data_IF_672844125021
#
_entry.id   IF_672844125021
#
_cell.length_a   1.000
_cell.length_b   1.000
_cell.length_c   1.000
_cell.angle_alpha   90.00
_cell.angle_beta   90.00
_cell.angle_gamma   90.00
#
_symmetry.space_group_name_H-M   'P 1'
#
loop_
_entity.id
_entity.type
_entity.pdbx_description
1 polymer ?
#
# COMPACT_ATOMS: atom_id res chain seq x y z
N UNK A 1 -10.78 -21.71 -10.20
CA UNK A 1 -11.16 -20.28 -9.72
C UNK A 1 -11.96 -19.31 -10.80
N UNK A 2 -13.15 -19.08 -10.46
CA UNK A 2 -13.94 -18.24 -11.77
C UNK A 2 -14.04 -16.88 -11.14
N UNK A 3 -13.43 -15.66 -11.99
CA UNK A 3 -14.29 -14.64 -12.22
C UNK A 3 -15.34 -14.50 -13.29
N UNK A 4 -16.46 -14.02 -12.59
CA UNK A 4 -17.78 -13.81 -13.19
C UNK A 4 -17.63 -12.81 -13.59
N UNK A 5 -18.63 -12.73 -14.68
CA UNK A 5 -18.76 -12.04 -15.93
C UNK A 5 -19.51 -10.12 -14.89
N UNK A 6 -19.53 -10.26 -13.99
CA UNK A 6 -19.97 -8.83 -13.02
C UNK A 6 -18.69 -8.83 -12.29
N UNK A 7 -18.08 -9.53 -12.22
CA UNK A 7 -16.47 -8.38 -11.43
C UNK A 7 -16.39 -8.11 -12.49
N UNK A 8 -15.53 -8.59 -13.81
CA UNK A 8 -15.17 -7.89 -14.86
C UNK A 8 -15.84 -6.76 -15.40
N UNK A 9 -17.56 -6.50 -15.08
CA UNK A 9 -18.28 -5.75 -15.26
C UNK A 9 -17.30 -4.30 -14.62
N UNK A 10 -17.50 -4.65 -13.00
CA UNK A 10 -17.14 -3.96 -11.92
C UNK A 10 -15.58 -3.36 -12.09
N UNK A 11 -14.70 -4.29 -12.41
CA UNK A 11 -13.31 -4.26 -12.64
C UNK A 11 -13.17 -3.03 -13.92
N UNK A 12 -13.65 -2.83 -14.95
CA UNK A 12 -14.02 -2.42 -16.13
C UNK A 12 -14.78 -0.96 -16.03
N UNK A 13 -15.66 -1.18 -15.27
CA UNK A 13 -16.46 0.36 -14.59
C UNK A 13 -15.51 1.36 -13.95
N UNK A 14 -14.83 0.88 -13.06
CA UNK A 14 -13.88 1.37 -11.91
C UNK A 14 -12.76 1.99 -12.90
N UNK A 15 -12.16 1.29 -13.78
CA UNK A 15 -11.11 1.61 -14.04
C UNK A 15 -11.48 2.68 -15.67
N UNK A 16 -12.53 2.57 -16.29
CA UNK A 16 -12.94 3.48 -17.28
C UNK A 16 -13.12 4.87 -16.63
N UNK A 17 -13.64 4.28 -15.13
CA UNK A 17 -14.28 5.86 -14.62
C UNK A 17 -13.31 6.97 -13.82
N UNK A 18 -12.11 5.73 -13.75
CA UNK A 18 -10.69 6.57 -13.11
C UNK A 18 -10.15 6.79 -14.50
N UNK A 19 -9.90 6.76 -15.57
CA UNK A 19 -9.22 7.41 -16.73
C UNK A 19 -10.19 8.51 -17.23
N UNK A 20 -11.79 8.45 -16.81
CA UNK A 20 -12.21 9.44 -16.88
C UNK A 20 -12.32 10.58 -16.58
N UNK A 21 -12.17 10.08 -15.11
CA UNK A 21 -12.01 11.59 -14.23
C UNK A 21 -10.44 12.04 -13.94
N UNK A 22 -9.74 11.47 -14.36
CA UNK A 22 -8.59 11.82 -14.74
C UNK A 22 -7.81 12.43 -15.95
N UNK A 23 -8.85 12.35 -17.04
CA UNK A 23 -8.51 13.40 -18.27
C UNK A 23 -9.30 14.58 -18.16
N UNK A 24 -10.36 14.23 -17.02
CA UNK A 24 -11.78 15.57 -17.13
C UNK A 24 -10.87 16.83 -15.97
N UNK A 25 -9.99 16.18 -15.03
CA UNK A 25 -8.97 16.84 -14.38
C UNK A 25 -7.82 18.08 -15.00
N UNK A 26 -7.48 17.23 -16.06
CA UNK A 26 -6.94 18.00 -16.95
C UNK A 26 -6.78 19.46 -17.52
N UNK A 27 -8.28 19.92 -16.89
CA UNK A 27 -8.86 21.37 -17.28
C UNK A 27 -8.93 22.21 -16.07
N UNK A 28 -8.27 21.52 -14.75
CA UNK A 28 -7.55 21.91 -13.62
C UNK A 28 -6.12 22.38 -13.25
N UNK A 29 -5.08 22.40 -14.39
CA UNK A 29 -4.10 22.51 -14.49
C UNK A 29 -3.66 23.21 -15.08
N UNK A 30 -3.22 24.51 -14.40
CA UNK A 30 -3.11 25.98 -15.41
C UNK A 30 -1.47 26.14 -15.23
N UNK A 31 -0.74 25.36 -14.42
CA UNK A 31 0.71 26.04 -14.20
C UNK A 31 1.67 24.88 -13.60
N UNK A 32 2.89 25.05 -13.33
CA UNK A 32 3.71 24.23 -12.77
C UNK A 32 3.39 23.34 -11.38
N UNK A 33 3.10 24.52 -10.65
CA UNK A 33 2.73 24.22 -9.13
C UNK A 33 1.21 23.62 -9.01
N UNK A 34 0.32 23.67 -9.95
CA UNK A 34 -1.03 22.60 -10.41
C UNK A 34 -0.40 21.80 -10.61
N UNK A 35 0.72 21.04 -11.79
CA UNK A 35 0.92 19.92 -12.02
C UNK A 35 1.45 19.00 -10.21
N UNK A 36 2.74 19.53 -10.18
CA UNK A 36 3.14 18.75 -8.73
C UNK A 36 3.32 18.87 -7.24
N UNK A 37 2.45 20.45 -7.28
CA UNK A 37 1.99 20.02 -5.78
C UNK A 37 0.52 20.69 -5.86
N UNK A 38 -0.61 20.28 -6.90
CA UNK A 38 -1.75 20.57 -6.40
C UNK A 38 -2.11 22.35 -6.02
N UNK A 39 -1.50 23.28 -6.78
CA UNK A 39 -1.61 24.57 -6.29
C UNK A 39 -1.21 25.08 -4.94
N UNK A 40 -0.51 23.71 -4.21
CA UNK A 40 -0.58 23.77 -2.50
C UNK A 40 -1.70 24.31 -1.51
N UNK A 41 -2.90 23.49 -2.18
CA UNK A 41 -4.46 23.92 -1.57
C UNK A 41 -4.96 22.99 -0.78
N UNK A 42 -4.03 21.71 -0.83
CA UNK A 42 -4.58 20.53 -0.08
C UNK A 42 -4.96 20.61 1.65
N UNK A 43 -6.25 20.81 1.35
CA UNK A 43 -6.87 20.28 3.52
C UNK A 43 -6.97 19.14 3.73
N UNK A 44 -7.24 19.02 5.00
CA UNK A 44 -6.74 17.79 6.11
C UNK A 44 -7.26 16.64 5.57
N UNK A 45 -8.46 16.86 5.58
CA UNK A 45 -9.29 15.58 4.85
C UNK A 45 -8.65 15.20 3.69
N UNK A 46 -8.77 15.50 2.54
CA UNK A 46 -8.33 15.31 0.94
C UNK A 46 -6.36 14.82 1.43
N UNK A 47 -5.73 15.63 2.24
CA UNK A 47 -4.35 15.21 2.40
C UNK A 47 -4.45 13.62 2.92
N UNK A 48 -4.87 13.58 4.54
CA UNK A 48 -5.04 12.64 4.90
C UNK A 48 -5.55 11.07 3.73
N UNK A 49 -6.45 11.16 2.89
CA UNK A 49 -6.91 10.24 1.80
C UNK A 49 -5.93 10.15 0.90
N UNK A 50 -5.67 11.25 0.68
CA UNK A 50 -4.37 10.72 -0.97
C UNK A 50 -3.24 10.10 -0.06
N UNK A 51 -2.39 10.53 0.81
CA UNK A 51 -1.31 10.30 1.71
C UNK A 51 -1.53 8.61 1.73
N UNK A 52 -2.80 8.67 2.77
CA UNK A 52 -3.31 7.03 2.97
C UNK A 52 -3.53 6.02 2.16
N UNK A 53 -3.71 6.39 0.79
CA UNK A 53 -4.02 5.92 -0.60
C UNK A 53 -2.94 5.49 -1.28
N UNK A 54 -1.63 6.75 -1.35
CA UNK A 54 -0.53 6.66 -2.20
C UNK A 54 0.34 5.39 -1.62
N UNK A 55 0.13 5.27 0.00
CA UNK A 55 1.16 4.71 0.58
C UNK A 55 0.55 3.18 1.19
N UNK A 56 -0.60 3.16 -0.05
CA UNK A 56 -1.30 1.00 0.43
C UNK A 56 -1.41 0.65 -0.63
N UNK A 57 -0.52 0.48 -1.25
CA UNK A 57 -0.84 -0.77 -2.55
C UNK A 57 -1.08 -2.17 -2.66
N UNK A 58 -1.07 -2.54 -3.82
CA UNK A 58 -1.79 -4.09 -3.67
C UNK A 58 -0.08 -5.04 -3.03
N UNK A 59 1.17 -4.47 -3.09
CA UNK A 59 2.07 -5.15 -2.56
C UNK A 59 2.10 -4.82 -1.01
N UNK A 60 1.37 -3.69 -0.13
CA UNK A 60 1.53 -3.47 0.74
C UNK A 60 0.70 -4.57 1.80
N UNK A 61 -0.82 -4.78 0.75
CA UNK A 61 -1.82 -6.29 1.35
C UNK A 61 -1.15 -7.65 1.21
N UNK A 62 -0.03 -7.90 0.48
CA UNK A 62 0.16 -9.26 0.18
C UNK A 62 1.48 -9.19 1.24
N UNK A 63 2.13 -8.39 1.30
CA UNK A 63 3.53 -8.61 2.08
C UNK A 63 3.32 -8.54 3.52
N UNK A 64 2.35 -7.97 4.09
CA UNK A 64 1.57 -7.76 5.45
C UNK A 64 0.54 -8.88 5.50
N UNK A 65 -0.10 -9.55 5.04
CA UNK A 65 -0.36 -11.10 5.08
C UNK A 65 0.49 -12.13 4.84
N UNK A 66 1.49 -11.71 4.12
CA UNK A 66 2.68 -13.12 3.94
C UNK A 66 3.30 -12.89 5.86
N UNK A 67 3.56 -11.72 5.98
CA UNK A 67 3.98 -11.46 7.46
C UNK A 67 3.12 -12.22 8.28
N UNK A 68 1.56 -11.90 7.91
CA UNK A 68 0.82 -12.61 9.59
C UNK A 68 0.62 -13.94 9.27
N UNK A 69 0.99 -14.97 7.75
CA UNK A 69 1.15 -16.08 7.98
C UNK A 69 2.26 -16.66 8.47
N UNK A 70 3.43 -15.97 8.09
CA UNK A 70 4.41 -16.41 8.52
C UNK A 70 5.24 -16.19 10.11
N UNK A 71 4.79 -15.21 10.57
CA UNK A 71 4.70 -14.88 12.44
C UNK A 71 3.51 -14.58 12.97
N UNK A 72 2.57 -14.71 12.70
CA UNK A 72 1.11 -14.71 13.46
C UNK A 72 1.11 -12.77 13.67
N UNK A 73 0.56 -12.67 15.09
CA UNK A 73 0.38 -11.74 15.45
C UNK A 73 1.46 -10.75 16.41
N UNK A 74 2.55 -11.53 16.41
CA UNK A 74 3.73 -11.15 16.41
C UNK A 74 4.22 -10.01 15.25
N UNK A 75 3.66 -10.26 14.23
CA UNK A 75 4.06 -9.44 12.86
C UNK A 75 3.40 -7.76 13.47
N UNK A 76 2.19 -7.40 13.82
CA UNK A 76 1.70 -6.29 14.14
C UNK A 76 2.25 -5.03 14.86
N UNK A 77 3.67 -6.04 15.74
CA UNK A 77 4.79 -5.05 16.11
C UNK A 77 5.40 -3.81 14.50
N UNK A 78 5.34 -4.33 13.49
CA UNK A 78 5.78 -3.78 12.37
C UNK A 78 4.31 -2.20 11.90
N UNK A 79 3.16 -2.73 11.91
CA UNK A 79 2.00 -1.61 12.07
C UNK A 79 2.34 -0.89 12.97
N UNK A 80 2.73 -1.34 13.87
CA UNK A 80 2.88 -0.53 15.27
C UNK A 80 3.54 0.94 15.47
N UNK A 81 4.81 0.15 15.22
CA UNK A 81 6.03 0.82 14.85
C UNK A 81 5.60 1.89 13.89
N UNK A 82 5.21 1.33 12.62
CA UNK A 82 5.14 2.78 11.50
C UNK A 82 4.11 3.90 12.29
N UNK A 83 2.54 3.43 12.03
CA UNK A 83 1.91 4.05 13.26
C UNK A 83 2.16 5.24 14.12
N UNK A 84 3.16 4.67 15.03
CA UNK A 84 3.47 5.69 16.48
C UNK A 84 4.14 6.45 15.81
N UNK A 85 5.40 5.89 14.47
CA UNK A 85 6.56 6.76 14.36
C UNK A 85 5.76 8.09 13.68
N UNK A 86 5.06 7.57 12.98
CA UNK A 86 4.20 8.88 11.82
C UNK A 86 3.60 9.56 13.10
N UNK A 87 3.06 9.36 13.95
CA UNK A 87 2.05 10.19 15.11
C UNK A 87 2.76 10.98 15.82
N UNK A 88 4.24 10.31 16.21
CA UNK A 88 5.50 11.40 16.96
C UNK A 88 5.88 12.29 15.84
N UNK A 89 6.15 12.12 14.58
CA UNK A 89 6.70 13.01 13.11
C UNK A 89 5.55 13.85 13.05
N UNK A 90 3.96 13.44 13.17
CA UNK A 90 3.12 14.46 13.00
C UNK A 90 2.99 15.49 13.93
N UNK A 91 2.85 14.79 14.89
CA UNK A 91 2.33 15.52 16.72
C UNK A 91 3.66 17.09 16.42
N UNK A 92 5.16 16.24 16.40
CA UNK A 92 6.23 17.18 16.64
C UNK A 92 6.15 17.88 15.64
N UNK A 93 6.05 17.83 14.16
CA UNK A 93 6.09 17.99 12.64
C UNK A 93 7.47 18.34 12.85
N UNK A 94 8.38 17.07 13.03
CA UNK A 94 9.71 16.72 12.70
C UNK A 94 9.79 16.90 11.24
N UNK A 95 10.71 17.49 10.34
CA UNK A 95 10.85 17.75 8.97
C UNK A 95 9.36 18.30 8.24
N UNK A 96 8.19 17.74 8.67
CA UNK A 96 6.98 17.95 7.73
C UNK A 96 7.03 19.67 7.57
N UNK A 97 7.38 19.91 8.73
CA UNK A 97 6.51 21.49 9.31
C UNK A 97 7.71 22.44 8.24
N UNK A 98 9.15 22.14 8.31
CA UNK A 98 9.52 22.48 7.63
C UNK A 98 9.62 22.90 5.97
N UNK A 99 9.24 21.19 5.61
CA UNK A 99 9.39 21.00 3.96
C UNK A 99 8.21 22.01 3.38
N UNK A 100 7.10 22.19 4.74
CA UNK A 100 6.01 23.33 4.02
C UNK A 100 6.39 24.59 3.43
N UNK A 101 7.37 25.22 5.26
CA UNK A 101 7.34 26.36 5.47
C UNK A 101 8.10 27.11 3.96
N UNK A 102 9.66 25.65 3.57
CA UNK A 102 10.50 26.36 2.43
C UNK A 102 9.14 26.64 1.39
N UNK A 103 7.95 26.05 1.29
CA UNK A 103 7.60 25.92 -0.28
C UNK A 103 7.83 25.38 -1.40
N UNK A 104 8.71 24.21 -0.75
CA UNK A 104 9.45 23.17 -1.63
C UNK A 104 8.51 22.61 -2.84
N UNK A 105 8.86 22.09 -3.73
CA UNK A 105 8.05 20.89 -4.51
C UNK A 105 8.60 19.22 -4.99
N UNK A 106 10.19 19.55 -4.41
CA UNK A 106 10.70 18.19 -4.05
C UNK A 106 11.93 18.05 -3.28
N UNK A 107 11.71 16.52 -2.82
CA UNK A 107 12.77 16.17 -2.20
C UNK A 107 14.64 16.94 -2.35
N UNK A 108 14.78 16.55 -3.70
CA UNK A 108 16.01 17.23 -3.99
C UNK A 108 16.07 18.55 -4.15
N UNK A 109 15.32 19.42 -4.17
CA UNK A 109 15.13 21.02 -4.05
C UNK A 109 15.52 21.35 -2.38
N UNK A 110 14.94 20.73 -1.69
CA UNK A 110 15.28 20.50 -0.08
C UNK A 110 16.68 20.65 0.40
N UNK A 111 17.61 19.47 -0.81
CA UNK A 111 19.02 19.23 -0.38
C UNK A 111 19.80 20.27 -1.09
N UNK A 112 19.39 21.37 -2.35
CA UNK A 112 20.22 22.02 -2.64
C UNK A 112 19.72 23.70 -1.76
N UNK A 113 18.76 23.89 -1.45
CA UNK A 113 18.72 24.78 -0.61
C UNK A 113 19.43 24.69 0.77
N UNK A 114 19.48 23.47 1.17
CA UNK A 114 20.34 23.61 2.54
C UNK A 114 21.85 23.41 2.39
N UNK A 115 22.46 22.79 1.10
CA UNK A 115 23.63 22.36 0.95
C UNK A 115 24.39 23.12 -0.55
N UNK A 116 23.46 22.12 -1.30
CA UNK A 116 24.24 22.56 -2.93
C UNK A 116 23.40 22.40 -3.95
N UNK A 117 23.31 22.82 -5.56
CA UNK A 117 23.18 22.00 -6.60
C UNK A 117 23.73 20.94 -7.07
N UNK A 118 24.84 20.41 -6.22
CA UNK A 118 25.47 18.91 -6.63
C UNK A 118 24.62 18.06 -5.68
N UNK A 119 24.41 18.64 -4.93
CA UNK A 119 23.77 17.75 -4.15
C UNK A 119 21.91 17.42 -4.36
N UNK A 120 21.70 17.95 -5.05
CA UNK A 120 20.45 18.12 -5.59
C UNK A 120 20.52 16.78 -6.77
N UNK A 121 21.46 17.42 -7.78
CA UNK A 121 21.63 16.31 -8.83
C UNK A 121 21.66 14.58 -7.94
N UNK A 122 22.55 14.95 -7.41
CA UNK A 122 22.70 13.05 -6.79
C UNK A 122 21.48 12.64 -5.74
N UNK A 123 20.78 13.16 -5.16
CA UNK A 123 19.64 13.04 -4.43
C UNK A 123 18.15 12.84 -5.39
N UNK A 124 18.63 13.45 -6.67
CA UNK A 124 17.20 13.34 -7.90
C UNK A 124 17.54 12.32 -8.53
N UNK A 125 18.55 11.64 -8.90
CA UNK A 125 19.04 10.82 -9.36
C UNK A 125 19.17 9.34 -8.69
N UNK A 126 19.14 9.38 -7.46
CA UNK A 126 18.81 8.31 -6.02
C UNK A 126 17.30 8.33 -6.29
N UNK A 127 16.56 9.24 -6.52
CA UNK A 127 15.40 9.06 -5.98
C UNK A 127 14.62 8.53 -7.12
N UNK A 128 14.86 9.19 -8.70
CA UNK A 128 14.58 8.78 -9.88
C UNK A 128 14.86 6.96 -10.23
N UNK A 129 16.09 6.76 -10.09
CA UNK A 129 16.46 4.97 -10.26
C UNK A 129 15.64 4.42 -9.16
N UNK A 130 15.68 5.29 -7.98
CA UNK A 130 14.42 4.21 -6.73
C UNK A 130 13.41 3.61 -7.20
N UNK A 131 12.48 5.13 -7.52
CA UNK A 131 11.27 5.00 -8.15
C UNK A 131 11.03 3.93 -8.81
N UNK A 132 11.78 4.31 -10.27
CA UNK A 132 11.66 3.38 -11.11
C UNK A 132 12.36 1.68 -11.02
N UNK A 133 12.72 1.06 -9.79
CA UNK A 133 13.06 -0.24 -9.59
C UNK A 133 11.87 -0.09 -8.93
N UNK A 134 10.98 0.26 -7.72
CA UNK A 134 10.25 0.40 -7.34
C UNK A 134 8.92 -0.36 -7.92
N UNK A 135 8.52 0.84 -9.16
CA UNK A 135 7.67 0.80 -9.82
C UNK A 135 7.72 -0.41 -10.63
N UNK A 136 8.38 -0.98 -11.21
CA UNK A 136 8.92 -2.30 -11.47
C UNK A 136 8.46 -3.28 -10.57
N UNK A 137 8.69 -3.48 -9.12
CA UNK A 137 8.45 -4.69 -8.36
C UNK A 137 6.71 -4.53 -8.07
N UNK A 138 6.19 -3.50 -7.74
CA UNK A 138 4.89 -3.09 -7.55
C UNK A 138 4.14 -3.50 -8.87
N UNK A 139 4.07 -3.52 -9.82
CA UNK A 139 3.40 -3.75 -10.85
C UNK A 139 3.87 -5.78 -11.08
N UNK A 140 4.55 -5.76 -10.93
CA UNK A 140 4.72 -7.52 -11.14
C UNK A 140 3.85 -8.02 -10.20
N UNK A 141 4.10 -7.30 -8.29
CA UNK A 141 3.40 -7.86 -7.52
C UNK A 141 1.54 -7.77 -8.27
N UNK A 142 1.28 -7.02 -7.87
CA UNK A 142 0.14 -6.56 -8.80
C UNK A 142 -0.64 -7.69 -9.81
N UNK A 143 0.17 -7.51 -10.76
CA UNK A 143 0.22 -8.27 -12.32
C UNK A 143 -0.18 -10.11 -11.77
N UNK A 144 1.12 -10.45 -10.58
CA UNK A 144 0.46 -11.66 -9.54
C UNK A 144 -0.91 -11.73 -8.92
N UNK A 145 -1.10 -10.71 -8.54
CA UNK A 145 -2.15 -10.39 -7.64
C UNK A 145 -3.43 -10.78 -8.70
N UNK A 146 -3.55 -9.93 -9.83
CA UNK A 146 -4.76 -10.11 -10.85
C UNK A 146 -4.87 -11.30 -11.48
N UNK A 147 -3.80 -12.55 -11.70
CA UNK A 147 -3.72 -13.55 -12.39
C UNK A 147 -4.22 -14.80 -11.76
N UNK A 148 -3.82 -14.57 -10.50
CA UNK A 148 -4.40 -15.50 -9.51
C UNK A 148 -5.79 -15.12 -8.66
N UNK A 149 -6.10 -14.01 -8.98
CA UNK A 149 -8.13 -13.78 -8.26
C UNK A 149 -8.76 -14.02 -9.57
N UNK A 150 -8.03 -13.93 -10.84
CA UNK A 150 -9.17 -13.50 -11.97
C UNK A 150 -9.28 -14.86 -13.01
N UNK A 151 -7.91 -15.61 -12.22
CA UNK A 151 -7.76 -17.40 -12.67
C UNK A 151 -6.66 -16.89 -14.74
N UNK A 152 -7.05 -15.66 -14.60
CA UNK A 152 -5.79 -15.60 -15.88
C UNK A 152 -4.41 -16.38 -15.84
N UNK A 153 -3.85 -17.09 -17.14
CA UNK A 153 -3.16 -17.95 -17.30
C UNK A 153 -1.74 -16.46 -16.97
N UNK A 154 -0.63 -17.42 -16.29
CA UNK A 154 0.19 -16.33 -15.85
C UNK A 154 1.31 -16.14 -17.33
N UNK A 155 1.01 -16.86 -17.95
CA UNK A 155 1.94 -16.73 -18.87
C UNK A 155 1.37 -14.50 -19.60
N UNK A 156 0.27 -14.65 -19.48
CA UNK A 156 -0.44 -12.96 -19.40
C UNK A 156 0.22 -11.82 -18.76
N UNK A 157 0.72 -12.37 -17.63
CA UNK A 157 1.24 -11.74 -16.70
C UNK A 157 2.03 -10.39 -17.23
N UNK A 158 2.90 -10.07 -18.13
CA UNK A 158 3.68 -9.29 -18.59
C UNK A 158 2.58 -8.08 -19.64
N UNK A 159 1.65 -9.14 -20.20
CA UNK A 159 0.58 -8.37 -20.85
C UNK A 159 -0.03 -7.57 -19.65
N UNK A 160 -0.95 -7.78 -18.73
CA UNK A 160 -1.55 -7.59 -17.79
C UNK A 160 -0.74 -6.52 -17.05
N UNK A 161 0.53 -6.84 -16.79
CA UNK A 161 1.43 -5.43 -16.18
C UNK A 161 1.48 -4.02 -17.25
N UNK A 162 1.84 -4.42 -18.43
CA UNK A 162 1.71 -3.28 -19.69
C UNK A 162 0.40 -2.86 -19.33
N UNK A 163 -0.94 -3.42 -19.49
CA UNK A 163 -2.10 -2.54 -19.77
C UNK A 163 -2.21 -1.79 -18.22
N UNK A 164 -2.03 -2.55 -17.24
CA UNK A 164 -2.38 -1.42 -16.04
C UNK A 164 -1.22 -0.57 -16.33
N UNK A 165 0.06 -0.24 -16.46
CA UNK A 165 0.66 0.53 -16.76
C UNK A 165 0.88 1.71 -17.53
N UNK A 166 0.35 1.29 -18.96
CA UNK A 166 -0.24 2.06 -20.16
C UNK A 166 -1.53 3.17 -19.71
N UNK A 167 -2.57 2.52 -18.72
CA UNK A 167 -3.74 3.00 -18.15
C UNK A 167 -3.39 4.34 -17.07
N UNK A 168 -2.19 3.60 -16.12
CA UNK A 168 -2.00 4.57 -15.28
C UNK A 168 -1.27 5.95 -15.67
N UNK A 169 0.22 5.80 -17.03
CA UNK A 169 0.22 6.68 -17.62
C UNK A 169 -0.12 7.89 -18.18
N UNK A 170 -1.82 7.35 -18.94
CA UNK A 170 -2.40 8.43 -19.48
C UNK A 170 -2.96 9.08 -18.36
N UNK A 171 -3.62 9.16 -17.55
CA UNK A 171 -4.19 9.89 -16.37
C UNK A 171 -3.12 10.47 -15.62
N UNK A 172 -1.95 10.39 -15.66
CA UNK A 172 -1.20 10.78 -14.77
C UNK A 172 -0.17 11.81 -15.48
N UNK A 173 0.27 11.47 -16.26
CA UNK A 173 0.71 12.85 -17.39
C UNK A 173 -0.66 13.40 -17.96
N UNK A 174 -1.88 13.03 -18.33
CA UNK A 174 -2.64 14.57 -18.62
C UNK A 174 -2.85 15.26 -17.27
N UNK A 175 -3.29 14.77 -15.95
CA UNK A 175 -4.00 15.78 -15.17
C UNK A 175 -2.61 15.66 -13.62
N UNK A 176 -1.73 15.47 -13.75
CA UNK A 176 -0.83 15.72 -12.58
C UNK A 176 -1.71 15.41 -11.50
N UNK A 177 -0.42 16.26 -10.70
CA UNK A 177 -0.95 16.08 -9.03
C UNK A 177 -2.11 16.13 -8.70
N UNK A 178 -2.98 16.97 -9.51
CA UNK A 178 -4.78 17.80 -9.24
C UNK A 178 -5.53 16.04 -9.24
N UNK A 179 -5.40 15.27 -10.66
CA UNK A 179 -6.09 14.30 -11.25
C UNK A 179 -5.75 13.06 -10.08
N UNK A 180 -4.58 12.98 -9.77
CA UNK A 180 -4.10 11.96 -8.52
C UNK A 180 -5.03 11.98 -7.38
N UNK A 181 -4.72 13.46 -6.76
CA UNK A 181 -5.43 13.57 -5.35
C UNK A 181 -6.97 13.51 -5.85
N UNK A 182 -7.46 13.98 -6.97
CA UNK A 182 -9.37 13.50 -7.15
C UNK A 182 -9.31 12.29 -6.99
N UNK A 183 -8.68 11.64 -7.59
CA UNK A 183 -8.33 10.02 -7.81
C UNK A 183 -7.90 9.46 -6.42
N UNK A 184 -6.86 9.44 -5.93
CA UNK A 184 -6.44 8.83 -4.53
C UNK A 184 -7.77 8.96 -3.35
N UNK A 185 -8.58 10.16 -3.54
CA UNK A 185 -9.91 10.20 -2.37
C UNK A 185 -11.00 9.00 -2.78
N UNK A 186 -11.29 8.87 -4.11
CA UNK A 186 -12.37 8.74 -4.93
C UNK A 186 -11.45 6.39 -4.34
N UNK A 187 -10.24 5.96 -4.35
CA UNK A 187 -9.81 4.68 -4.45
C UNK A 187 -9.01 4.94 -3.03
N UNK A 188 -8.79 5.57 -1.99
CA UNK A 188 -9.22 5.47 -0.53
C UNK A 188 -10.35 4.77 -0.31
N UNK A 189 -11.86 5.26 -1.05
CA UNK A 189 -13.05 4.76 -0.30
C UNK A 189 -13.24 3.91 -0.70
N UNK A 190 -13.51 3.12 -2.44
CA UNK A 190 -13.22 1.54 -2.48
C UNK A 190 -12.35 1.06 -2.33
N UNK A 191 -10.78 1.19 -1.46
CA UNK A 191 -10.02 0.57 -0.76
C UNK A 191 -10.81 0.10 0.76
N UNK A 192 -11.02 1.24 1.06
CA UNK A 192 -11.47 0.88 2.86
C UNK A 192 -12.80 -0.27 2.47
N UNK A 193 -13.70 -0.03 1.31
CA UNK A 193 -14.94 -0.57 1.61
C UNK A 193 -14.63 -2.73 1.00
N UNK A 194 -13.43 -2.37 0.45
CA UNK A 194 -12.76 -3.85 -0.13
C UNK A 194 -11.77 -4.39 1.26
N UNK A 195 -11.58 -3.53 1.84
CA UNK A 195 -10.39 -3.86 3.34
C UNK A 195 -11.81 -4.35 4.47
N UNK A 196 -12.51 -3.39 4.44
CA UNK A 196 -13.70 -4.18 5.36
C UNK A 196 -14.18 -5.74 5.22
N UNK A 197 -14.67 -5.49 3.50
CA UNK A 197 -15.29 -6.88 3.45
C UNK A 197 -14.45 -8.30 3.50
N UNK A 198 -12.74 -7.83 2.92
CA UNK A 198 -12.17 -9.42 3.16
C UNK A 198 -11.79 -9.42 4.71
N UNK A 199 -11.78 -8.16 5.38
CA UNK A 199 -12.08 -8.74 7.07
C UNK A 199 -12.79 -9.20 7.74
N UNK A 200 -14.56 -9.27 7.56
CA UNK A 200 -15.33 -9.56 7.90
C UNK A 200 -15.26 -11.06 6.92
N UNK A 201 -15.26 -11.12 5.80
CA UNK A 201 -15.51 -12.50 5.73
C UNK A 201 -14.50 -13.54 6.00
N UNK A 202 -13.06 -13.25 6.31
CA UNK A 202 -11.64 -13.70 6.55
C UNK A 202 -12.06 -14.28 7.91
N UNK A 203 -12.31 -13.80 8.43
CA UNK A 203 -12.15 -13.61 10.21
C UNK A 203 -13.57 -14.77 10.48
N UNK A 204 -15.22 -13.97 9.97
CA UNK A 204 -16.22 -14.92 9.90
C UNK A 204 -15.80 -16.84 9.19
N UNK A 205 -15.04 -16.94 8.11
CA UNK A 205 -14.76 -17.96 7.55
C UNK A 205 -13.62 -18.81 8.58
N UNK A 206 -12.60 -18.06 8.92
CA UNK A 206 -11.51 -19.08 9.67
C UNK A 206 -12.05 -19.25 11.28
N UNK A 207 -12.79 -18.18 11.63
CA UNK A 207 -13.03 -18.24 13.32
C UNK A 207 -12.30 -17.88 14.05
N UNK A 208 -12.71 -17.17 15.18
CA UNK A 208 -11.62 -16.82 15.70
C UNK A 208 -11.21 -17.46 17.10
N UNK A 209 -11.52 -18.32 17.85
CA UNK A 209 -10.55 -19.52 18.14
C UNK A 209 -9.82 -20.47 17.86
N UNK A 210 -10.09 -20.77 16.37
CA UNK A 210 -9.64 -21.34 15.32
C UNK A 210 -8.31 -20.62 14.65
N UNK A 211 -8.44 -19.14 14.80
CA UNK A 211 -7.49 -17.87 14.52
C UNK A 211 -6.29 -18.34 15.59
N UNK A 212 -6.47 -18.19 17.04
CA UNK A 212 -6.21 -17.98 18.39
C UNK A 212 -5.32 -19.38 18.68
N UNK A 213 -6.27 -20.14 18.53
CA UNK A 213 -5.52 -22.20 18.37
C UNK A 213 -4.50 -21.92 17.61
N UNK A 214 -4.61 -21.85 15.71
CA UNK A 214 -3.74 -22.32 15.04
C UNK A 214 -2.45 -21.93 15.44
N UNK A 215 -2.45 -19.90 15.51
CA UNK A 215 -1.47 -19.37 15.89
C UNK A 215 -0.77 -19.99 16.87
N UNK A 216 -1.19 -20.46 18.05
CA UNK A 216 -0.39 -20.78 19.26
C UNK A 216 0.22 -22.17 19.01
N UNK A 217 -0.41 -23.12 18.50
CA UNK A 217 -0.33 -24.55 17.73
C UNK A 217 0.75 -24.67 16.98
N UNK A 218 0.92 -23.56 15.89
CA UNK A 218 2.02 -23.67 14.60
C UNK A 218 2.99 -22.88 15.32
N UNK A 219 2.91 -21.52 15.74
CA UNK A 219 4.05 -20.39 16.30
C UNK A 219 4.10 -20.61 17.76
N UNK A 220 3.99 -21.31 18.76
CA UNK A 220 4.05 -20.88 20.08
C UNK A 220 3.72 -19.67 20.46
N UNK A 221 4.95 -19.17 21.23
CA UNK A 221 4.60 -17.84 22.07
C UNK A 221 5.80 -17.02 20.93
N UNK A 222 6.50 -17.39 20.39
CA UNK A 222 6.79 -16.52 18.99
C UNK A 222 5.15 -16.10 17.86
N UNK A 223 4.56 -16.70 18.29
CA UNK A 223 3.44 -15.70 17.59
C UNK A 223 2.60 -14.99 17.86
N UNK A 224 2.72 -14.16 19.19
CA UNK A 224 2.47 -13.46 19.93
C UNK A 224 3.57 -12.17 20.21
N UNK A 225 4.71 -12.60 20.75
CA UNK A 225 5.81 -11.71 21.11
C UNK A 225 6.63 -11.58 19.72
N UNK A 226 7.07 -10.22 19.46
CA UNK A 226 7.72 -9.81 18.38
C UNK A 226 9.67 -10.65 19.16
N UNK A 227 9.59 -9.81 20.10
CA UNK A 227 10.84 -10.35 21.00
C UNK A 227 11.31 -12.48 20.75
N UNK A 228 10.55 -12.80 20.61
CA UNK A 228 10.48 -14.47 20.74
C UNK A 228 10.57 -15.24 19.19
N UNK A 229 10.16 -13.99 18.26
CA UNK A 229 9.65 -14.82 16.95
C UNK A 229 11.00 -14.62 16.35
N UNK A 230 11.55 -15.80 15.67
CA UNK A 230 12.77 -15.74 15.03
C UNK A 230 13.13 -14.50 14.44
N UNK A 231 12.01 -13.59 13.26
CA UNK A 231 11.90 -13.16 12.29
C UNK A 231 12.39 -11.73 12.31
N UNK A 232 12.15 -11.79 14.17
CA UNK A 232 12.11 -10.26 14.45
C UNK A 232 13.15 -10.12 15.35
N UNK A 233 12.67 -9.85 16.82
CA UNK A 233 14.02 -9.70 17.66
C UNK A 233 14.35 -8.19 17.92
N UNK A 234 15.02 -7.86 18.44
CA UNK A 234 15.43 -6.11 18.86
C UNK A 234 15.89 -5.45 17.81
N UNK A 235 16.86 -5.99 16.92
CA UNK A 235 17.74 -4.95 15.86
C UNK A 235 16.60 -5.36 14.81
N UNK A 236 15.92 -5.80 14.82
CA UNK A 236 14.72 -5.12 13.65
C UNK A 236 13.95 -4.44 13.93
N UNK A 237 12.86 -4.35 15.01
CA UNK A 237 12.28 -3.54 16.13
C UNK A 237 12.78 -2.41 15.72
N UNK A 238 13.99 -1.94 16.61
CA UNK A 238 15.53 -0.44 16.37
C UNK A 238 15.18 -0.15 14.97
N UNK A 239 15.75 -1.43 13.82
CA UNK A 239 15.44 -0.59 12.49
C UNK A 239 14.56 -0.35 11.49
N UNK A 240 13.05 -0.83 12.42
CA UNK A 240 11.88 -0.32 11.46
C UNK A 240 11.58 0.95 12.05
N UNK A 241 11.85 1.02 13.34
CA UNK A 241 11.74 2.43 14.40
C UNK A 241 12.83 3.26 12.85
N UNK A 242 14.19 3.09 13.19
CA UNK A 242 15.09 4.24 11.84
C UNK A 242 14.07 4.24 10.77
N UNK A 243 13.80 3.06 9.84
CA UNK A 243 13.28 3.19 8.61
C UNK A 243 12.59 3.95 8.31
N UNK A 244 11.28 4.09 9.57
CA UNK A 244 10.01 4.67 9.66
C UNK A 244 10.32 6.30 9.55
N UNK A 245 11.27 6.54 10.09
CA UNK A 245 11.41 8.15 10.54
C UNK A 245 12.34 8.81 8.90
N UNK A 246 12.95 7.61 8.65
CA UNK A 246 13.83 8.05 7.32
C UNK A 246 12.46 8.14 6.32
N UNK A 247 11.55 7.01 6.62
CA UNK A 247 10.30 7.38 5.43
C UNK A 247 9.55 8.67 5.52
N UNK A 248 9.58 9.20 6.56
CA UNK A 248 8.65 10.64 6.67
C UNK A 248 9.67 11.23 6.33
N UNK A 249 11.07 11.58 6.48
CA UNK A 249 12.14 12.52 6.15
C UNK A 249 12.45 12.89 4.66
N UNK A 250 12.46 11.37 4.00
CA UNK A 250 13.00 11.42 2.40
C UNK A 250 12.44 10.40 1.82
N UNK A 251 11.18 10.31 2.04
CA UNK A 251 10.56 9.54 0.84
C UNK A 251 9.57 10.31 0.27
N UNK A 252 10.00 10.59 -1.55
CA UNK A 252 9.46 11.20 -2.20
C UNK A 252 7.46 11.37 -2.18
N UNK A 253 7.59 10.43 -2.02
CA UNK A 253 5.77 10.26 -2.42
C UNK A 253 4.87 10.93 -1.08
N UNK A 254 5.51 10.54 0.03
CA UNK A 254 5.19 11.30 1.05
C UNK A 254 5.55 12.54 1.08
N UNK A 255 6.31 13.25 0.79
CA UNK A 255 7.18 14.86 0.97
C UNK A 255 6.34 15.22 -0.02
N UNK A 256 5.47 15.41 -1.25
CA UNK A 256 4.74 15.71 -2.36
C UNK A 256 3.31 16.13 -1.73
N UNK A 257 3.02 14.76 -0.70
CA UNK A 257 1.92 15.22 -0.26
C UNK A 257 1.81 16.36 0.85
N UNK A 258 3.14 16.28 1.35
CA UNK A 258 2.78 17.14 2.61
C UNK A 258 3.65 18.59 1.99
N UNK A 259 4.37 19.06 0.83
CA UNK A 259 4.29 20.05 0.19
C UNK A 259 3.35 20.72 -0.46
N UNK A 260 2.31 19.94 -1.01
CA UNK A 260 0.79 20.10 -1.47
C UNK A 260 0.08 20.73 -0.44
N UNK A 261 0.00 20.44 0.92
CA UNK A 261 -0.66 21.12 1.82
C UNK A 261 -1.25 23.12 1.69
N UNK A 262 -2.00 23.48 2.71
CA UNK A 262 -2.32 24.53 2.65
C UNK A 262 -1.58 24.94 3.69
N UNK A 263 -0.75 24.80 4.40
CA UNK A 263 0.40 25.00 5.51
C UNK A 263 0.78 24.36 6.54
N UNK A 264 1.67 24.58 7.27
CA UNK A 264 2.49 23.90 8.29
C UNK A 264 1.45 22.78 9.38
N UNK A 265 0.58 23.66 9.69
CA UNK A 265 -0.65 22.86 10.67
C UNK A 265 -1.18 21.66 10.09
N UNK A 266 -1.55 21.96 8.45
CA UNK A 266 -2.70 21.04 7.74
C UNK A 266 -1.60 20.05 7.60
N UNK A 267 -0.17 20.26 7.50
CA UNK A 267 0.37 19.05 6.90
C UNK A 267 1.07 17.98 8.21
N UNK A 268 1.34 18.66 9.44
CA UNK A 268 1.63 18.16 10.39
C UNK A 268 -0.35 17.49 10.96
N UNK A 269 -1.38 17.90 11.04
CA UNK A 269 -2.47 17.15 11.08
C UNK A 269 -2.35 16.06 9.94
N UNK A 270 -2.21 16.19 9.15
CA UNK A 270 -2.31 14.89 7.83
C UNK A 270 -1.34 13.76 8.02
N UNK A 271 -0.32 14.16 8.20
CA UNK A 271 0.71 13.35 9.01
C UNK A 271 0.32 12.47 10.40
N UNK A 272 -0.80 13.12 11.61
CA UNK A 272 -0.69 12.66 12.22
C UNK A 272 -1.83 11.82 12.28
N UNK A 273 -3.14 12.15 11.67
CA UNK A 273 -3.73 11.54 11.10
C UNK A 273 -3.71 10.39 10.70
N UNK A 274 -3.01 10.11 9.30
CA UNK A 274 -2.69 8.88 8.63
C UNK A 274 -1.66 7.94 9.39
N UNK A 275 -1.04 8.55 10.47
CA UNK A 275 -0.19 7.63 11.70
C UNK A 275 -1.57 6.59 12.24
N UNK A 276 -2.60 7.08 12.32
CA UNK A 276 -3.44 6.42 12.85
C UNK A 276 -4.06 5.58 12.13
N UNK A 277 -4.29 5.79 10.60
CA UNK A 277 -4.86 4.85 9.49
C UNK A 277 -4.01 3.82 9.81
N UNK A 278 -2.73 3.92 9.61
CA UNK A 278 -1.52 3.28 9.37
C UNK A 278 -1.33 2.49 10.36
N UNK A 279 -1.74 2.58 11.45
CA UNK A 279 -2.36 0.93 12.24
C UNK A 279 -3.01 0.07 12.00
N UNK A 280 -4.32 0.16 11.43
CA UNK A 280 -5.65 -0.58 10.87
C UNK A 280 -4.88 -1.22 9.32
N UNK A 281 -4.13 -0.30 8.64
CA UNK A 281 -3.64 -0.56 7.07
C UNK A 281 -2.89 -1.72 7.14
N UNK A 282 -2.11 -1.62 8.36
CA UNK A 282 -0.85 -2.97 8.02
C UNK A 282 -1.51 -4.29 9.23
N UNK A 283 -2.43 -4.20 9.96
CA UNK A 283 -2.77 -5.04 11.09
C UNK A 283 -3.77 -5.54 10.43
N UNK A 284 -4.45 -5.11 9.61
CA UNK A 284 -5.31 -5.87 8.52
C UNK A 284 -5.22 -6.97 8.02
N UNK A 285 -4.47 -6.33 6.86
CA UNK A 285 -3.61 -7.50 6.03
C UNK A 285 -3.01 -8.64 6.85
N UNK A 286 -2.40 -7.96 7.91
CA UNK A 286 -1.47 -9.24 8.79
C UNK A 286 -2.61 -10.26 9.36
N UNK A 287 -3.65 -10.01 9.70
CA UNK A 287 -4.65 -10.93 10.14
C UNK A 287 -5.00 -11.15 8.86
N UNK A 288 -5.64 -11.01 7.48
CA UNK A 288 -5.70 -11.89 6.71
C UNK A 288 -4.69 -13.36 6.30
N UNK A 289 -3.61 -12.88 6.30
CA UNK A 289 -2.26 -13.88 6.43
C UNK A 289 -3.34 -15.06 7.59
N UNK A 290 -3.06 -14.71 8.41
CA UNK A 290 -3.14 -15.43 9.84
C UNK A 290 -4.51 -16.06 9.40
N UNK A 291 -5.48 -15.61 8.68
CA UNK A 291 -6.94 -16.00 8.32
C UNK A 291 -6.65 -17.54 7.42
N UNK A 292 -5.44 -16.95 6.55
CA UNK A 292 -4.87 -17.95 5.07
C UNK A 292 -4.47 -19.19 5.96
N UNK A 293 -3.53 -18.95 7.48
CA UNK A 293 -2.91 -19.84 7.83
C UNK A 293 -3.76 -21.13 8.19
N UNK A 294 -5.02 -20.57 8.88
CA UNK A 294 -6.16 -21.30 9.22
C UNK A 294 -6.60 -22.35 8.09
N UNK A 295 -7.31 -21.36 7.31
CA UNK A 295 -7.88 -22.09 6.16
C UNK A 295 -6.56 -22.90 4.76
N UNK A 296 -5.35 -22.87 4.84
CA UNK A 296 -4.90 -23.35 4.28
C UNK A 296 -3.60 -24.58 4.72
N UNK A 297 -3.66 -24.44 6.17
CA UNK A 297 -2.57 -25.05 6.79
C UNK A 297 -1.30 -24.52 6.96
N UNK A 298 -0.19 -25.54 7.13
CA UNK A 298 1.30 -25.35 6.81
C UNK A 298 1.51 -26.36 6.06
N UNK A 299 2.24 -26.63 4.78
CA UNK A 299 2.69 -27.09 3.75
C UNK A 299 4.23 -27.79 4.22
N UNK A 300 5.11 -27.94 3.18
CA UNK A 300 6.36 -27.88 3.52
C UNK A 300 7.12 -26.66 3.64
N UNK A 301 8.34 -26.58 4.12
CA UNK A 301 9.16 -25.60 4.55
C UNK A 301 9.55 -25.53 3.53
N UNK A 302 9.33 -23.84 3.46
CA UNK A 302 9.76 -23.24 2.01
C UNK A 302 11.06 -22.99 2.34
N UNK A 303 11.99 -22.26 0.84
CA UNK A 303 13.57 -22.01 0.86
C UNK A 303 13.83 -20.74 2.11
N UNK A 304 12.87 -20.35 2.89
CA UNK A 304 13.17 -18.96 3.45
C UNK A 304 12.75 -19.56 5.25
N UNK A 305 12.51 -20.78 5.26
CA UNK A 305 12.76 -21.73 6.71
C UNK A 305 10.75 -21.47 6.96
N UNK A 306 10.02 -21.02 6.31
CA UNK A 306 8.71 -20.66 6.52
C UNK A 306 7.94 -21.65 6.06
N UNK A 307 6.89 -22.36 6.46
CA UNK A 307 5.77 -22.83 6.13
C UNK A 307 4.72 -22.52 4.74
N UNK A 308 4.91 -23.33 3.55
CA UNK A 308 3.83 -23.22 2.66
C UNK A 308 2.49 -23.01 3.05
N UNK A 309 1.53 -22.12 2.62
CA UNK A 309 0.30 -22.82 2.51
C UNK A 309 -0.22 -23.42 1.21
N UNK A 310 -1.13 -24.44 1.36
CA UNK A 310 -1.63 -25.50 0.42
C UNK A 310 -2.78 -24.98 -0.18
N UNK A 311 -2.52 -24.63 -1.61
CA UNK A 311 -3.94 -24.49 -2.32
C UNK A 311 -4.12 -25.60 -3.61
N UNK A 312 -5.66 -25.74 -2.93
CA UNK A 312 -5.96 -26.97 -3.94
C UNK A 312 -5.17 -28.00 -4.18
N UNK A 313 -4.48 -28.89 -3.19
CA UNK A 313 -3.28 -29.71 -2.87
C UNK A 313 -2.32 -29.42 -3.25
N UNK A 314 -1.82 -27.87 -3.74
CA UNK A 314 -0.49 -28.09 -4.31
C UNK A 314 0.55 -26.49 -3.39
N UNK A 315 1.48 -26.68 -3.02
CA UNK A 315 2.61 -25.45 -1.83
C UNK A 315 2.07 -24.55 -2.92
N UNK A 316 2.14 -23.56 -2.18
CA UNK A 316 2.46 -22.08 -3.39
C UNK A 316 3.15 -21.11 -2.10
N UNK A 317 3.55 -19.75 -2.76
CA UNK A 317 4.54 -19.24 -2.15
C UNK A 317 3.64 -18.63 -0.80
N UNK A 318 3.92 -18.04 -0.11
CA UNK A 318 3.47 -17.80 1.28
C UNK A 318 2.84 -16.26 0.48
N UNK A 319 3.63 -15.30 -0.03
CA UNK A 319 3.19 -14.24 -0.43
C UNK A 319 1.60 -14.35 -1.46
N UNK A 320 1.34 -15.26 -1.44
CA UNK A 320 0.33 -15.70 -2.75
C UNK A 320 -1.11 -16.32 -1.81
N UNK A 321 -0.91 -16.61 -0.49
CA UNK A 321 -1.73 -17.07 0.55
C UNK A 321 -2.96 -16.22 0.37
N UNK A 322 -2.54 -14.75 0.67
CA UNK A 322 -3.95 -13.85 0.45
C UNK A 322 -4.52 -13.82 -1.04
N UNK A 323 -3.87 -13.62 -2.20
CA UNK A 323 -4.76 -13.49 -3.35
C UNK A 323 -5.42 -14.60 -3.45
N UNK A 324 -5.31 -16.13 -2.97
CA UNK A 324 -5.63 -17.48 -2.81
C UNK A 324 -6.75 -17.22 -1.89
N UNK A 325 -6.50 -16.24 -0.61
CA UNK A 325 -7.75 -16.81 -0.17
C UNK A 325 -8.77 -15.50 -0.58
N UNK A 326 -8.70 -14.57 -1.38
CA UNK A 326 -9.56 -13.67 -1.58
C UNK A 326 -10.43 -14.56 -2.98
N UNK A 327 -9.45 -15.22 -3.86
CA UNK A 327 -10.25 -16.20 -4.74
C UNK A 327 -11.15 -17.42 -4.34
N UNK A 328 -10.42 -17.94 -3.38
CA UNK A 328 -11.54 -19.00 -2.82
C UNK A 328 -13.00 -18.18 -1.77
N UNK A 329 -12.50 -16.95 -1.12
CA UNK A 329 -13.26 -17.00 0.10
C UNK A 329 -14.89 -16.16 -0.55
N UNK A 330 -14.26 -15.32 -1.34
CA UNK A 330 -15.35 -13.86 -1.73
C UNK A 330 -16.38 -14.66 -3.29
N UNK A 331 -17.19 -14.22 -3.40
CA UNK A 331 -18.27 -14.87 -4.16
C UNK A 331 -18.78 -13.63 -5.17
N UNK A 332 -18.80 -14.05 -6.17
CA UNK A 332 -19.65 -12.77 -7.40
C UNK A 332 -19.99 -11.85 -7.19
N UNK A 333 -19.35 -10.26 -7.59
CA UNK A 333 -19.47 -8.92 -7.53
C UNK A 333 -18.83 -8.60 -5.99
N UNK A 334 -18.45 -9.29 -5.15
CA UNK A 334 -17.39 -9.05 -3.48
C UNK A 334 -16.40 -9.01 -4.50
N UNK A 335 -16.10 -10.45 -4.90
CA UNK A 335 -14.59 -10.22 -5.62
C UNK A 335 -14.40 -9.23 -6.70
N UNK A 336 -15.40 -8.78 -7.41
CA UNK A 336 -14.56 -7.69 -8.71
C UNK A 336 -14.59 -6.19 -7.65
N UNK A 337 -15.35 -6.16 -6.48
CA UNK A 337 -15.23 -4.77 -5.37
C UNK A 337 -13.81 -5.06 -5.49
N UNK A 338 -13.36 -5.79 -4.40
CA UNK A 338 -12.50 -6.29 -4.32
C UNK A 338 -11.13 -6.34 -5.09
N UNK A 339 -10.89 -6.60 -6.20
CA UNK A 339 -10.15 -6.78 -7.08
C UNK A 339 -9.92 -4.86 -7.16
N UNK A 340 -11.17 -4.90 -7.76
CA UNK A 340 -11.19 -3.39 -7.79
C UNK A 340 -10.24 -2.50 -6.93
N UNK A 341 -10.38 -2.70 -5.76
CA UNK A 341 -9.69 -2.12 -4.47
C UNK A 341 -8.61 -2.11 -4.76
N UNK A 342 -7.71 -3.15 -4.79
CA UNK A 342 -6.73 -3.63 -5.35
C UNK A 342 -5.78 -2.99 -6.08
N UNK A 343 -6.79 -3.07 -7.55
CA UNK A 343 -6.32 -2.22 -8.44
C UNK A 343 -6.41 -0.34 -8.14
N UNK A 344 -6.80 -0.12 -7.42
CA UNK A 344 -7.20 1.46 -7.08
C UNK A 344 -6.17 1.29 -5.93
N UNK A 345 -5.41 0.73 -5.12
CA UNK A 345 -4.56 1.36 -4.09
C UNK A 345 -2.86 1.12 -5.09
N UNK A 346 -2.94 -0.01 -6.16
CA UNK A 346 -1.75 0.20 -6.75
C UNK A 346 -1.56 1.02 -7.67
N UNK A 347 -2.69 1.61 -8.51
CA UNK A 347 -2.77 3.28 -9.17
C UNK A 347 -2.55 4.01 -9.07
N UNK A 348 -3.14 4.11 -7.44
CA UNK A 348 -2.66 5.52 -6.54
C UNK A 348 -0.94 5.64 -6.23
N UNK A 349 -0.67 4.13 -5.73
CA UNK A 349 0.78 4.09 -5.44
C UNK A 349 1.55 4.66 -6.84
N UNK A 350 1.60 4.27 -7.74
CA UNK A 350 2.38 4.27 -8.84
C UNK A 350 1.93 5.68 -9.87
N UNK A 351 0.98 6.52 -9.53
CA UNK A 351 0.92 7.52 -10.08
C UNK A 351 1.79 8.75 -8.87
N UNK A 352 2.18 8.49 -8.28
CA UNK A 352 2.78 8.71 -7.16
C UNK A 352 4.25 8.91 -7.09
N UNK A 353 5.06 8.51 -8.52
CA UNK A 353 6.79 7.59 -8.58
C UNK A 353 6.60 8.65 -9.67
#
# INVERSE_FOLDING_TARGET
>A
MNFAAIDWVIVIAYLAGSLLIGVMAKRFVGNVSDFLVAGRELGVHVGIATLAATEIGTITFMYFAELGYKAGFAAFCTAAISGIVMLIVGRTGFVVSRFRELKLMTVPEYFEVKYSQGLRIVTGILVAVGGILNMGVFLKIEGQFLTIVSGIDAKYLVAVMTAILLLELVYTVLGGMVSVVIIDFLQYVLLSVATILVSVYAVQTAGWSNIVDKVTTVMGPGGWNPLQNERFGWSFLIWQVLLWFAMCACWQTTAMRMFATNGPKTAKSVMTWTGVIFLGRGMLPMLWGICALVLFGTGPIGPDGSPTPIVNGQPVAPIEAMPAMVATLLGPGVKGIVVAGMLAATMSVNSSY
#
